data_IF_655012672659
#
_entry.id   IF_655012672659
#
_cell.length_a   1.000
_cell.length_b   1.000
_cell.length_c   1.000
_cell.angle_alpha   90.00
_cell.angle_beta   90.00
_cell.angle_gamma   90.00
#
_symmetry.space_group_name_H-M   'P 1'
#
loop_
_entity.id
_entity.type
_entity.pdbx_description
1 polymer ?
#
# COMPACT_ATOMS: atom_id res chain seq x y z
N UNK A 1 -15.70 -3.81 -13.69
CA UNK A 1 -15.40 -3.40 -12.21
C UNK A 1 -15.94 -3.89 -10.90
N UNK A 2 -15.57 -4.80 -10.40
CA UNK A 2 -16.53 -5.48 -8.58
C UNK A 2 -15.53 -4.86 -7.60
N UNK A 3 -16.09 -3.62 -7.26
CA UNK A 3 -15.30 -2.51 -6.52
C UNK A 3 -16.11 -3.30 -5.44
N UNK A 4 -15.61 -4.15 -4.39
CA UNK A 4 -16.75 -4.33 -2.88
C UNK A 4 -16.88 -2.73 -2.35
N UNK A 5 -18.26 -2.94 -1.56
CA UNK A 5 -18.21 -1.93 -0.92
C UNK A 5 -17.18 -0.97 -0.14
N UNK A 6 -16.85 -1.92 0.22
CA UNK A 6 -15.65 -1.33 1.33
C UNK A 6 -14.94 -0.47 0.51
N UNK A 7 -14.44 -0.71 -0.66
CA UNK A 7 -13.28 -0.32 -1.60
C UNK A 7 -13.94 1.13 -1.73
N UNK A 8 -15.11 0.93 -2.57
CA UNK A 8 -16.02 2.43 -3.06
C UNK A 8 -15.93 3.48 -1.66
N UNK A 9 -16.60 2.91 -0.69
CA UNK A 9 -16.55 3.41 0.54
C UNK A 9 -14.88 4.08 1.13
N UNK A 10 -13.70 3.26 1.08
CA UNK A 10 -12.52 4.03 1.26
C UNK A 10 -12.29 4.67 0.58
N UNK A 11 -12.41 4.51 -0.84
CA UNK A 11 -11.94 5.94 -1.60
C UNK A 11 -13.19 7.11 -1.59
N UNK A 12 -13.86 6.64 -1.40
CA UNK A 12 -14.88 8.46 -0.75
C UNK A 12 -14.49 8.86 -0.21
N UNK A 13 -14.29 8.08 1.07
CA UNK A 13 -13.79 8.65 2.33
C UNK A 13 -12.39 9.39 1.88
N UNK A 14 -11.31 8.73 1.30
CA UNK A 14 -9.94 9.41 0.72
C UNK A 14 -10.30 10.73 0.29
N UNK A 15 -10.56 10.21 -0.83
CA UNK A 15 -10.91 11.78 -1.46
C UNK A 15 -11.82 13.01 -0.88
N UNK A 16 -12.56 12.76 -0.14
CA UNK A 16 -13.14 13.81 0.61
C UNK A 16 -12.39 14.08 1.79
N UNK A 17 -11.86 13.58 2.51
CA UNK A 17 -10.64 13.99 3.66
C UNK A 17 -9.70 14.77 3.20
N UNK A 18 -9.31 14.12 1.77
CA UNK A 18 -8.21 14.64 1.02
C UNK A 18 -8.81 15.66 0.15
N UNK A 19 -9.74 16.33 0.07
CA UNK A 19 -10.10 17.23 -0.42
C UNK A 19 -8.86 18.89 -0.61
N UNK A 20 -8.14 19.02 0.73
CA UNK A 20 -7.22 19.68 0.57
C UNK A 20 -6.05 19.52 -0.16
N UNK A 21 -5.82 18.44 -0.32
CA UNK A 21 -4.50 17.81 -1.01
C UNK A 21 -5.22 17.55 -2.53
N UNK A 22 -5.17 17.90 -3.54
CA UNK A 22 -5.13 17.25 -4.55
C UNK A 22 -4.72 15.86 -5.38
N UNK A 23 -5.51 14.60 -4.15
CA UNK A 23 -5.13 13.21 -4.48
C UNK A 23 -6.10 12.74 -6.30
N UNK A 24 -5.18 11.91 -6.75
CA UNK A 24 -5.53 11.85 -7.47
C UNK A 24 -5.23 10.03 -7.35
N UNK A 25 -6.14 9.00 -8.40
CA UNK A 25 -5.60 7.65 -8.03
C UNK A 25 -5.05 7.33 -8.91
N UNK A 26 -3.83 6.32 -7.99
CA UNK A 26 -2.74 5.63 -8.77
C UNK A 26 -2.82 4.42 -8.69
N UNK A 27 -1.36 3.62 -9.02
CA UNK A 27 -1.24 2.02 -9.45
C UNK A 27 -1.88 1.56 -9.74
N UNK A 28 -1.73 0.14 -8.89
CA UNK A 28 -2.95 -1.16 -9.20
C UNK A 28 -4.11 -0.90 -9.72
N UNK A 29 -4.99 0.46 -8.92
CA UNK A 29 -6.39 1.08 -8.31
C UNK A 29 -6.35 1.44 -9.71
N UNK A 30 -5.54 2.54 -10.30
CA UNK A 30 -6.27 2.96 -11.33
C UNK A 30 -5.72 2.10 -12.95
N UNK A 31 -4.58 1.21 -13.01
CA UNK A 31 -4.56 -0.02 -13.70
C UNK A 31 -6.16 -0.76 -13.92
N UNK A 32 -6.81 -1.31 -13.01
CA UNK A 32 -8.17 -1.99 -13.02
C UNK A 32 -8.88 -0.63 -13.37
N UNK A 33 -9.13 0.07 -12.71
CA UNK A 33 -10.07 1.04 -13.41
C UNK A 33 -10.21 1.35 -14.58
N UNK A 34 -9.31 0.92 -15.66
CA UNK A 34 -9.03 0.81 -17.00
C UNK A 34 -8.89 -0.67 -17.81
N UNK A 35 -9.48 -1.51 -16.60
CA UNK A 35 -9.55 -2.86 -16.58
C UNK A 35 -8.55 -3.85 -17.67
N UNK A 36 -7.43 -3.38 -17.14
CA UNK A 36 -6.14 -3.78 -17.41
C UNK A 36 -5.73 -4.85 -17.22
N UNK A 37 -6.38 -5.24 -15.75
CA UNK A 37 -6.49 -6.17 -14.36
C UNK A 37 -7.42 -6.78 -14.06
N UNK A 38 -7.55 -8.12 -13.94
CA UNK A 38 -9.49 -8.35 -12.89
C UNK A 38 -9.20 -8.77 -11.85
N UNK A 39 -7.85 -8.79 -11.19
CA UNK A 39 -8.02 -9.02 -9.44
C UNK A 39 -7.71 -7.43 -8.74
N UNK A 40 -8.61 -8.04 -7.50
CA UNK A 40 -8.49 -6.55 -6.63
C UNK A 40 -7.52 -6.31 -5.78
N UNK A 41 -7.16 -5.23 -6.18
CA UNK A 41 -6.16 -4.62 -5.17
C UNK A 41 -6.58 -4.51 -3.65
N UNK A 42 -5.64 -4.69 -2.96
CA UNK A 42 -5.88 -4.75 -1.62
C UNK A 42 -5.56 -3.17 -0.96
N UNK A 43 -4.86 -2.59 -1.42
CA UNK A 43 -4.47 -1.23 -1.37
C UNK A 43 -4.81 0.10 -2.39
N UNK A 44 -4.74 1.08 -1.85
CA UNK A 44 -5.46 2.43 -2.47
C UNK A 44 -4.04 3.02 -2.64
N UNK A 45 -3.53 3.57 -3.83
CA UNK A 45 -2.54 4.62 -4.22
C UNK A 45 -2.59 5.65 -4.32
N UNK A 46 -2.55 6.93 -4.48
CA UNK A 46 -2.88 8.39 -4.29
C UNK A 46 -1.54 8.86 -5.02
N UNK A 47 -1.48 9.63 -5.86
CA UNK A 47 -0.82 10.71 -6.19
C UNK A 47 -1.01 12.10 -5.87
N UNK A 48 -0.36 13.15 -5.44
CA UNK A 48 -0.07 14.62 -5.25
C UNK A 48 0.12 15.52 -5.34
N UNK A 49 0.24 16.40 -6.31
CA UNK A 49 1.01 18.26 -6.65
C UNK A 49 1.30 18.85 -5.41
N UNK A 50 0.48 18.72 -4.53
CA UNK A 50 0.45 19.57 -3.24
C UNK A 50 1.35 19.78 -2.59
N UNK A 51 1.85 20.99 -2.50
CA UNK A 51 3.98 21.36 -2.26
C UNK A 51 3.79 20.76 -0.23
N UNK A 52 2.86 20.18 0.45
CA UNK A 52 2.85 20.12 1.73
C UNK A 52 3.42 19.17 1.83
N UNK A 53 4.24 18.65 3.21
CA UNK A 53 4.91 17.48 3.85
C UNK A 53 3.90 16.57 3.84
N UNK A 54 4.64 15.84 3.50
CA UNK A 54 4.43 13.96 3.19
C UNK A 54 3.61 13.50 4.14
N UNK A 55 4.05 13.83 5.67
CA UNK A 55 3.79 13.36 6.85
C UNK A 55 2.68 14.16 7.11
N UNK A 56 2.15 15.24 7.10
CA UNK A 56 0.93 16.32 7.12
C UNK A 56 0.21 15.30 6.26
N UNK A 57 0.29 15.44 4.98
CA UNK A 57 -0.83 15.09 4.64
C UNK A 57 -1.46 13.38 4.42
N UNK A 58 -0.35 12.60 4.92
CA UNK A 58 -0.64 11.04 5.67
C UNK A 58 -1.56 11.49 7.08
N UNK A 59 -0.90 12.60 7.80
CA UNK A 59 -1.67 12.46 9.48
C UNK A 59 -2.97 12.69 8.97
N UNK A 60 -3.22 14.24 7.98
CA UNK A 60 -4.32 14.45 7.95
C UNK A 60 -5.79 13.42 7.16
N UNK A 61 -5.29 12.92 6.55
CA UNK A 61 -6.11 11.39 5.98
C UNK A 61 -6.07 10.46 7.16
N UNK A 62 -4.95 9.78 7.64
CA UNK A 62 -5.13 8.85 8.74
C UNK A 62 -6.23 9.09 9.88
N UNK A 63 -5.96 10.68 10.39
CA UNK A 63 -6.76 11.14 11.46
C UNK A 63 -8.32 10.85 10.80
N UNK A 64 -8.33 11.74 9.59
CA UNK A 64 -9.91 11.54 8.95
C UNK A 64 -10.55 10.53 8.43
N UNK A 65 -9.39 9.35 8.24
CA UNK A 65 -10.53 8.40 7.79
C UNK A 65 -10.70 7.34 9.20
N UNK A 66 -10.04 7.68 10.41
CA UNK A 66 -10.24 7.43 12.12
C UNK A 66 -11.49 7.39 12.48
N UNK A 67 -11.43 8.81 12.17
CA UNK A 67 -12.75 9.31 12.70
C UNK A 67 -14.23 9.27 11.90
N UNK A 68 -14.31 8.91 10.48
CA UNK A 68 -15.31 8.65 9.67
C UNK A 68 -16.00 7.13 9.64
N UNK A 69 -15.80 6.18 9.87
CA UNK A 69 -16.57 4.97 10.44
C UNK A 69 -15.36 4.06 11.04
N UNK A 70 -14.50 3.54 12.12
CA UNK A 70 -14.14 2.32 12.26
C UNK A 70 -13.33 1.60 11.88
N UNK A 71 -12.42 2.44 10.89
CA UNK A 71 -11.58 2.31 10.31
C UNK A 71 -9.70 2.30 10.72
N UNK A 72 -9.17 0.95 10.96
CA UNK A 72 -7.73 1.23 11.98
C UNK A 72 -6.97 1.24 11.07
N UNK A 73 -5.86 2.30 10.46
CA UNK A 73 -4.56 2.57 10.17
C UNK A 73 -3.49 1.63 10.97
N UNK A 74 -3.29 0.36 9.62
CA UNK A 74 -2.13 -0.30 10.32
C UNK A 74 -0.78 0.77 9.27
N UNK A 75 0.26 0.94 10.05
CA UNK A 75 1.17 1.36 9.03
C UNK A 75 2.00 -0.11 8.87
N UNK A 76 2.78 -0.31 7.56
CA UNK A 76 3.75 -0.92 7.49
C UNK A 76 4.87 -0.78 8.13
N UNK A 77 5.64 -1.83 8.37
CA UNK A 77 6.41 -1.62 9.70
C UNK A 77 7.34 -1.38 8.03
N UNK A 78 8.22 0.02 8.41
CA UNK A 78 9.48 0.08 7.61
C UNK A 78 10.54 -1.23 7.65
N UNK A 79 10.64 -1.62 6.61
CA UNK A 79 11.87 -2.57 6.16
C UNK A 79 12.57 -2.23 6.81
N UNK A 80 12.96 -2.87 8.06
CA UNK A 80 14.41 -2.74 8.77
C UNK A 80 15.25 -3.19 7.86
N UNK A 81 16.67 -2.40 7.19
CA UNK A 81 17.78 -3.00 6.54
C UNK A 81 18.31 -4.89 7.10
N UNK A 82 17.87 -5.02 7.82
CA UNK A 82 18.06 -6.59 7.98
C UNK A 82 17.77 -7.96 7.31
N UNK A 83 16.63 -7.09 6.60
CA UNK A 83 15.28 -8.25 5.85
C UNK A 83 16.35 -8.91 4.49
N UNK A 84 17.52 -7.94 4.00
CA UNK A 84 18.75 -8.34 3.57
C UNK A 84 19.40 -9.56 3.72
N UNK A 85 19.27 -10.41 4.48
CA UNK A 85 20.25 -11.59 4.77
C UNK A 85 20.01 -12.69 3.63
N UNK A 86 21.18 -12.59 2.70
CA UNK A 86 21.69 -13.69 1.63
C UNK A 86 21.46 -14.93 1.91
N UNK A 87 20.73 -15.63 0.80
CA UNK A 87 20.18 -17.18 1.76
C UNK A 87 21.45 -17.95 1.68
N UNK A 88 21.36 -18.63 3.01
CA UNK A 88 22.18 -19.70 3.34
C UNK A 88 22.66 -20.21 1.89
N UNK A 89 23.94 -20.53 1.88
CA UNK A 89 23.86 -21.33 0.92
C UNK A 89 24.09 -22.98 0.96
N UNK A 90 23.24 -23.96 0.58
CA UNK A 90 23.45 -25.24 1.00
C UNK A 90 24.45 -25.60 0.91
N UNK A 91 24.63 -26.41 2.68
CA UNK A 91 25.88 -27.24 3.04
C UNK A 91 25.97 -28.49 2.55
N UNK A 92 27.31 -27.78 1.10
CA UNK A 92 27.77 -29.62 0.48
C UNK A 92 28.15 -30.39 1.36
N UNK A 93 27.37 -31.68 2.09
CA UNK A 93 27.91 -32.64 2.56
C UNK A 93 28.85 -33.48 1.60
N UNK A 94 30.11 -33.05 2.44
CA UNK A 94 31.30 -33.39 1.71
C UNK A 94 31.35 -35.45 1.47
N UNK A 95 30.71 -35.74 0.86
CA UNK A 95 30.90 -37.62 0.80
C UNK A 95 32.21 -37.70 0.59
N UNK A 96 32.61 -38.65 1.84
CA UNK A 96 33.87 -39.50 1.79
C UNK A 96 33.89 -39.91 0.24
N UNK A 97 34.76 -39.59 -0.65
CA UNK A 97 35.31 -40.15 -2.08
C UNK A 97 36.78 -41.28 -1.15
N UNK A 98 36.20 -42.38 -0.58
CA UNK A 98 37.37 -43.48 -0.88
C UNK A 98 38.23 -43.62 -2.38
N UNK A 99 39.05 -43.20 -2.53
CA UNK A 99 39.87 -44.32 -3.63
C UNK A 99 41.48 -44.11 -3.25
#
# INVERSE_FOLDING_TARGET
>A
MNLSELHRRLLADVLDIGTPYPLVITGRYAVQAHGLVDRLSQDLDVATQNPAPISEIVRTVSNGLTSVAGTSTRSKPERSPADSSPPIPPQVNSARSTY
#
